data_IF_994904059548
#
_entry.id   IF_994904059548
#
_cell.length_a   1.000
_cell.length_b   1.000
_cell.length_c   1.000
_cell.angle_alpha   90.00
_cell.angle_beta   90.00
_cell.angle_gamma   90.00
#
_symmetry.space_group_name_H-M   'P 1'
#
loop_
_entity.id
_entity.type
_entity.pdbx_description
1 polymer ?
#
# COMPACT_ATOMS: atom_id res chain seq x y z
N UNK A 1 -26.88 1.07 -8.37
CA UNK A 1 -26.15 0.31 -9.48
C UNK A 1 -25.01 0.29 -8.59
N UNK A 2 -24.23 1.45 -7.55
CA UNK A 2 -23.11 1.70 -7.63
C UNK A 2 -22.58 0.45 -6.15
N UNK A 3 -23.90 0.52 -5.42
CA UNK A 3 -23.97 -0.40 -4.46
C UNK A 3 -23.10 -2.45 -4.87
N UNK A 4 -23.34 -2.90 -6.03
CA UNK A 4 -23.12 -3.61 -6.59
C UNK A 4 -21.61 -3.82 -7.10
N UNK A 5 -21.18 -2.72 -7.80
CA UNK A 5 -19.87 -2.52 -8.16
C UNK A 5 -18.76 -2.76 -6.45
N UNK A 6 -19.29 -1.81 -5.53
CA UNK A 6 -18.41 -2.20 -4.49
C UNK A 6 -18.35 -3.18 -3.78
N UNK A 7 -19.42 -3.89 -4.08
CA UNK A 7 -19.82 -5.77 -3.67
C UNK A 7 -19.07 -6.65 -4.52
N UNK A 8 -19.00 -6.30 -5.94
CA UNK A 8 -18.48 -6.94 -6.59
C UNK A 8 -16.38 -7.04 -6.79
N UNK A 9 -16.10 -5.62 -6.40
CA UNK A 9 -14.47 -5.26 -6.20
C UNK A 9 -14.32 -6.02 -4.83
N UNK A 10 -15.20 -5.84 -4.21
CA UNK A 10 -14.59 -6.54 -2.51
C UNK A 10 -14.71 -8.26 -2.35
N UNK A 11 -14.96 -8.77 -3.58
CA UNK A 11 -15.70 -10.54 -3.51
C UNK A 11 -14.31 -10.43 -4.35
N UNK A 12 -13.74 -9.84 -5.93
CA UNK A 12 -12.51 -10.07 -6.53
C UNK A 12 -11.21 -9.83 -5.67
N UNK A 13 -11.34 -9.04 -4.59
CA UNK A 13 -10.10 -9.13 -4.01
C UNK A 13 -10.11 -9.92 -2.81
N UNK A 14 -11.17 -10.19 -2.20
CA UNK A 14 -11.38 -11.74 -1.59
C UNK A 14 -10.90 -12.84 -2.27
N UNK A 15 -11.51 -13.22 -3.25
CA UNK A 15 -11.23 -14.22 -4.15
C UNK A 15 -9.85 -14.05 -4.75
N UNK A 16 -8.85 -13.32 -4.54
CA UNK A 16 -7.40 -12.51 -5.36
C UNK A 16 -7.04 -12.85 -3.79
N UNK A 17 -7.20 -12.93 -2.90
CA UNK A 17 -6.27 -13.20 -1.57
C UNK A 17 -6.56 -14.08 -1.13
N UNK A 18 -7.63 -15.26 -1.19
CA UNK A 18 -7.55 -16.58 -0.99
C UNK A 18 -6.77 -17.52 -2.10
N UNK A 19 -6.59 -16.76 -3.12
CA UNK A 19 -5.86 -17.60 -4.32
C UNK A 19 -4.25 -17.45 -4.11
N UNK A 20 -3.86 -16.31 -3.50
CA UNK A 20 -2.77 -16.12 -2.85
C UNK A 20 -2.02 -16.86 -1.87
N UNK A 21 -3.45 -17.26 -0.87
CA UNK A 21 -2.59 -17.93 0.45
C UNK A 21 -2.89 -19.27 -0.57
N UNK A 22 -3.56 -19.82 -1.36
CA UNK A 22 -3.06 -20.83 -1.82
C UNK A 22 -2.11 -21.37 -2.16
N UNK A 23 -1.84 -20.42 -3.62
CA UNK A 23 -0.23 -20.21 -3.81
C UNK A 23 0.97 -20.20 -3.19
N UNK A 24 0.85 -19.33 -1.56
CA UNK A 24 1.73 -18.97 -1.20
C UNK A 24 1.98 -20.77 -0.27
N UNK A 25 0.99 -21.25 0.28
CA UNK A 25 1.22 -23.05 0.83
C UNK A 25 2.06 -23.75 0.05
N UNK A 26 1.74 -23.47 -1.72
CA UNK A 26 2.49 -24.23 -2.47
C UNK A 26 3.80 -24.10 -3.00
N UNK A 27 4.06 -22.63 -3.36
CA UNK A 27 5.21 -21.37 -2.95
C UNK A 27 5.48 -20.45 -2.58
N UNK A 28 5.95 -20.10 -1.10
CA UNK A 28 6.20 -19.44 -0.20
C UNK A 28 7.49 -17.92 -0.84
N UNK A 29 7.93 -18.43 -1.41
CA UNK A 29 9.01 -17.94 -2.39
C UNK A 29 8.50 -16.95 -3.56
N UNK A 30 7.24 -17.41 -3.88
CA UNK A 30 6.96 -16.30 -5.18
C UNK A 30 6.89 -15.10 -4.62
N UNK A 31 7.51 -13.50 -5.00
CA UNK A 31 7.89 -12.85 -4.72
C UNK A 31 5.79 -11.61 -5.43
N UNK A 32 5.77 -12.12 -6.51
CA UNK A 32 4.32 -12.04 -7.52
C UNK A 32 3.37 -12.31 -6.38
N UNK A 33 3.00 -13.19 -6.30
CA UNK A 33 2.54 -13.96 -5.57
C UNK A 33 1.68 -13.13 -3.75
N UNK A 34 3.09 -12.67 -3.38
CA UNK A 34 3.43 -11.92 -2.16
C UNK A 34 2.79 -10.51 -2.55
N UNK A 35 3.54 -9.99 -3.48
CA UNK A 35 2.91 -9.03 -4.06
C UNK A 35 1.28 -8.44 -4.18
N UNK A 36 1.05 -9.05 -4.97
CA UNK A 36 -0.91 -9.61 -5.11
C UNK A 36 -1.69 -9.70 -3.95
N UNK A 37 -1.17 -10.67 -3.32
CA UNK A 37 -1.49 -11.17 -1.80
C UNK A 37 -1.54 -9.33 -1.01
N UNK A 38 -0.31 -8.30 -1.14
CA UNK A 38 -0.34 -7.33 -0.43
C UNK A 38 -1.16 -6.40 -0.93
N UNK A 39 -1.64 -5.70 -2.41
CA UNK A 39 -2.48 -5.51 -2.82
C UNK A 39 -4.18 -5.95 -2.73
N UNK A 40 -4.53 -6.90 -2.41
CA UNK A 40 -5.34 -7.44 -2.22
C UNK A 40 -5.74 -7.00 -0.87
N UNK A 41 -5.39 -6.84 0.18
CA UNK A 41 -5.34 -6.73 1.56
C UNK A 41 -5.42 -5.16 1.82
N UNK A 42 -4.13 -4.54 1.17
CA UNK A 42 -4.52 -3.11 1.07
C UNK A 42 -6.12 -2.81 0.98
N UNK A 43 -6.60 -3.25 -0.32
CA UNK A 43 -7.74 -2.80 -0.85
C UNK A 43 -8.92 -3.28 0.03
N UNK A 44 -9.16 -3.98 0.38
CA UNK A 44 -10.00 -4.97 1.28
C UNK A 44 -9.84 -3.57 2.75
N UNK A 45 -8.64 -3.45 3.44
CA UNK A 45 -8.33 -2.58 3.93
C UNK A 45 -9.58 -1.30 3.86
N UNK A 46 -9.52 -0.93 2.67
CA UNK A 46 -10.36 0.85 2.55
C UNK A 46 -11.77 0.88 2.93
N UNK A 47 -12.30 -1.19 3.24
CA UNK A 47 -13.48 -0.73 3.20
C UNK A 47 -14.09 -1.65 4.64
N UNK A 48 -12.69 -1.46 5.86
CA UNK A 48 -13.29 -2.36 6.65
C UNK A 48 -13.01 -1.12 8.36
N UNK A 49 -13.51 -1.85 9.11
CA UNK A 49 -13.15 -0.50 10.52
C UNK A 49 -11.69 -0.08 10.10
N UNK A 50 -11.57 1.16 11.09
CA UNK A 50 -9.94 1.36 11.15
C UNK A 50 -9.38 0.43 12.20
N UNK A 51 -9.71 -0.15 12.80
CA UNK A 51 -8.83 -1.16 13.64
C UNK A 51 -8.44 -2.67 13.10
N UNK A 52 -9.44 -3.29 11.81
CA UNK A 52 -9.04 -3.95 11.07
C UNK A 52 -8.53 -3.75 9.72
N UNK A 53 -8.68 -2.52 9.80
CA UNK A 53 -7.89 -2.12 8.47
C UNK A 53 -6.39 -2.01 8.59
N UNK A 54 -5.86 -1.47 9.80
CA UNK A 54 -4.78 -1.04 10.65
C UNK A 54 -4.21 -3.07 10.56
N UNK A 55 -4.86 -4.21 10.94
CA UNK A 55 -4.15 -5.32 11.19
C UNK A 55 -3.92 -5.68 9.37
N UNK A 56 -4.63 -5.46 8.64
CA UNK A 56 -4.91 -5.96 7.20
C UNK A 56 -3.50 -5.21 6.68
N UNK A 57 -3.15 -3.94 6.69
CA UNK A 57 -2.17 -3.22 6.01
C UNK A 57 -0.82 -3.19 7.13
N UNK A 58 -0.66 -3.69 7.94
CA UNK A 58 0.16 -4.27 8.70
C UNK A 58 0.55 -5.84 7.74
N UNK A 59 0.08 -6.66 7.87
CA UNK A 59 -0.12 -7.84 6.92
C UNK A 59 0.52 -7.84 6.08
N UNK A 60 0.08 -6.47 4.95
CA UNK A 60 0.18 -6.66 3.85
C UNK A 60 1.58 -5.94 3.87
N UNK A 61 1.98 -5.37 4.80
CA UNK A 61 3.56 -4.64 4.65
C UNK A 61 4.68 -6.04 4.99
N UNK A 62 4.18 -6.52 5.96
CA UNK A 62 4.96 -7.96 5.90
C UNK A 62 4.99 -9.18 5.07
N UNK A 63 3.82 -9.42 3.91
CA UNK A 63 3.82 -9.63 2.87
C UNK A 63 5.02 -9.24 1.95
N UNK A 64 5.12 -8.07 1.90
CA UNK A 64 5.64 -7.26 0.90
C UNK A 64 6.92 -6.90 0.90
N UNK A 65 7.52 -7.08 2.72
CA UNK A 65 8.70 -7.33 2.61
C UNK A 65 9.60 -8.66 2.45
N UNK A 66 9.10 -9.79 2.85
CA UNK A 66 9.43 -10.79 2.04
C UNK A 66 9.15 -10.74 0.28
N UNK A 67 8.26 -10.38 0.18
CA UNK A 67 9.07 -10.35 -1.45
C UNK A 67 10.09 -9.25 -1.32
N UNK A 68 10.31 -8.27 -0.97
CA UNK A 68 11.49 -7.67 -1.60
C UNK A 68 12.90 -8.43 -0.52
N UNK A 69 12.56 -9.46 0.28
CA UNK A 69 13.91 -10.16 0.74
C UNK A 69 13.82 -11.06 -0.87
N UNK A 70 12.78 -11.92 -1.59
CA UNK A 70 13.14 -12.20 -2.68
C UNK A 70 13.58 -11.74 -3.56
N UNK A 71 12.95 -10.44 -3.92
CA UNK A 71 13.30 -9.72 -5.49
C UNK A 71 13.39 -8.13 -4.94
N UNK A 72 14.35 -7.37 -4.49
CA UNK A 72 14.73 -6.58 -3.83
C UNK A 72 14.28 -5.07 -4.76
N UNK A 73 14.48 -5.60 -6.19
CA UNK A 73 14.65 -4.73 -7.27
C UNK A 73 13.06 -4.55 -7.60
N UNK A 74 12.45 -5.06 -6.97
CA UNK A 74 10.88 -5.04 -7.30
C UNK A 74 10.05 -4.02 -7.28
N UNK A 75 10.15 -2.93 -8.18
CA UNK A 75 9.46 -2.02 -8.55
C UNK A 75 7.98 -2.15 -7.81
N UNK A 76 7.39 -3.01 -8.56
CA UNK A 76 5.60 -3.39 -7.81
C UNK A 76 5.78 -3.41 -6.28
N UNK A 77 6.44 -3.63 -5.69
CA UNK A 77 6.11 -4.01 -4.06
C UNK A 77 6.67 -3.07 -3.54
N UNK A 78 7.95 -2.18 -3.59
CA UNK A 78 8.31 -0.89 -3.53
C UNK A 78 7.25 0.30 -3.45
N UNK A 79 6.59 0.09 -4.82
CA UNK A 79 5.19 0.91 -4.92
C UNK A 79 4.31 0.77 -3.84
N UNK A 80 4.03 -0.49 -3.87
CA UNK A 80 2.78 -1.44 -2.69
C UNK A 80 3.01 -0.90 -1.29
N UNK A 81 4.50 -0.78 -0.87
CA UNK A 81 4.84 -0.47 -0.04
C UNK A 81 4.43 0.85 0.61
N UNK A 82 5.00 2.22 -0.69
CA UNK A 82 4.86 3.17 -0.60
C UNK A 82 3.36 3.32 -0.41
N UNK A 83 2.37 2.50 -1.07
CA UNK A 83 0.72 2.89 -0.56
C UNK A 83 0.47 2.24 0.81
N UNK A 84 1.08 1.40 0.98
CA UNK A 84 0.58 0.90 2.51
C UNK A 84 1.14 1.93 3.70
N UNK A 85 2.15 2.28 3.89
CA UNK A 85 2.52 3.62 4.85
C UNK A 85 1.77 4.89 4.69
N UNK A 86 1.30 5.17 3.18
CA UNK A 86 0.49 6.55 3.12
C UNK A 86 -0.99 5.85 3.55
N UNK A 87 -1.27 4.63 3.10
CA UNK A 87 -2.68 4.01 4.59
C UNK A 87 -2.96 3.95 5.52
N UNK A 88 -1.60 3.98 6.55
CA UNK A 88 -1.54 4.17 8.07
C UNK A 88 -1.16 5.67 8.15
N UNK A 89 -0.73 6.53 7.63
CA UNK A 89 -0.94 7.83 8.04
C UNK A 89 -2.50 8.24 7.69
N UNK A 90 -3.44 7.86 6.80
CA UNK A 90 -4.94 8.27 7.25
C UNK A 90 -5.40 7.48 8.26
N UNK A 91 -5.04 6.04 9.26
CA UNK A 91 -5.41 5.67 10.18
C UNK A 91 -4.51 6.29 11.59
N UNK A 92 -3.49 6.97 11.13
CA UNK A 92 -3.13 7.92 12.40
C UNK A 92 -3.50 8.96 13.03
N UNK A 93 -3.74 9.32 14.41
CA UNK A 93 -5.00 10.58 14.68
C UNK A 93 -3.67 12.08 15.13
N UNK A 94 -2.56 12.03 14.81
CA UNK A 94 -1.38 12.90 15.05
C UNK A 94 -0.77 13.10 13.91
N UNK A 95 -0.43 14.29 13.21
CA UNK A 95 0.63 14.09 12.60
C UNK A 95 2.23 13.84 13.02
N UNK A 96 2.32 14.03 14.62
CA UNK A 96 3.79 13.20 14.51
C UNK A 96 3.98 11.74 14.61
N UNK A 97 2.73 11.40 14.64
CA UNK A 97 2.50 10.04 14.29
C UNK A 97 2.64 9.70 12.94
N UNK A 98 1.63 10.35 12.28
CA UNK A 98 1.99 10.46 10.79
C UNK A 98 3.30 10.66 9.63
N UNK A 99 3.77 11.52 10.31
CA UNK A 99 5.30 12.55 9.95
C UNK A 99 6.17 10.79 9.67
N UNK A 100 6.94 9.95 10.64
CA UNK A 100 7.61 8.92 10.03
C UNK A 100 7.14 7.90 8.67
N UNK A 101 5.92 7.75 8.52
CA UNK A 101 4.98 6.90 7.67
C UNK A 101 5.21 7.59 6.18
N UNK A 102 5.09 9.14 6.17
CA UNK A 102 4.97 9.54 5.43
C UNK A 102 5.87 9.46 4.52
N UNK A 103 7.35 10.16 5.30
CA UNK A 103 8.59 9.83 5.00
C UNK A 103 9.01 8.64 4.09
N UNK A 104 8.79 7.04 5.22
CA UNK A 104 9.06 6.27 4.51
C UNK A 104 8.06 5.81 3.08
N UNK A 105 7.11 6.19 3.06
CA UNK A 105 6.10 6.09 2.11
C UNK A 105 6.79 6.92 0.94
N UNK A 106 7.18 8.00 0.78
CA UNK A 106 8.17 9.21 -0.53
C UNK A 106 9.46 7.85 -0.83
N UNK A 107 9.98 7.80 0.26
CA UNK A 107 11.12 6.83 0.05
C UNK A 107 11.20 5.79 -0.78
N UNK A 108 10.09 4.75 -0.61
CA UNK A 108 9.72 3.65 -1.37
C UNK A 108 9.21 4.31 -2.89
N UNK A 109 8.61 5.31 -2.83
CA UNK A 109 7.62 5.57 -4.15
C UNK A 109 8.83 5.85 -5.18
N UNK A 110 10.13 7.00 -4.68
CA UNK A 110 10.94 7.38 -5.33
C UNK A 110 12.05 5.90 -5.50
N UNK A 111 11.83 5.15 -4.54
CA UNK A 111 12.99 3.66 -4.91
C UNK A 111 12.06 2.98 -6.52
N UNK A 112 10.63 2.86 -6.10
CA UNK A 112 9.84 2.58 -7.65
C UNK A 112 9.99 3.36 -8.73
N UNK A 113 10.17 4.68 -8.24
CA UNK A 113 10.89 5.62 -9.72
C UNK A 113 12.15 5.08 -10.15
N UNK A 114 13.19 5.39 -9.17
CA UNK A 114 14.26 4.84 -9.95
C UNK A 114 14.55 3.39 -10.46
N UNK A 115 13.43 2.46 -9.97
CA UNK A 115 13.89 0.90 -10.70
C UNK A 115 12.94 0.97 -12.16
N UNK A 116 11.79 2.08 -12.13
CA UNK A 116 11.17 1.97 -13.31
C UNK A 116 10.58 3.75 -13.55
N UNK A 117 11.27 4.66 -14.17
CA UNK A 117 10.99 5.75 -14.45
C UNK A 117 9.82 6.22 -15.32
N UNK A 118 9.63 5.37 -16.48
CA UNK A 118 8.52 5.46 -17.20
C UNK A 118 7.69 5.27 -16.56
N UNK A 119 7.04 4.85 -15.46
CA UNK A 119 5.95 4.26 -14.90
C UNK A 119 5.55 5.72 -14.26
N UNK A 120 4.23 6.30 -15.26
CA UNK A 120 3.42 7.59 -14.69
C UNK A 120 2.60 7.29 -13.44
N UNK A 121 2.26 6.29 -12.92
CA UNK A 121 1.75 5.59 -11.69
C UNK A 121 2.87 6.04 -10.65
N UNK A 122 4.10 5.64 -10.69
CA UNK A 122 4.76 5.44 -9.46
C UNK A 122 5.11 7.04 -9.51
N UNK A 123 5.51 7.94 -10.61
CA UNK A 123 5.76 9.44 -10.93
C UNK A 123 4.63 10.29 -9.87
N UNK A 124 3.23 9.97 -10.27
CA UNK A 124 2.15 10.41 -9.77
C UNK A 124 2.09 10.17 -8.46
N UNK A 125 2.33 9.01 -8.25
CA UNK A 125 2.27 8.63 -6.14
C UNK A 125 3.22 9.16 -5.69
N UNK A 126 4.31 9.69 -5.89
CA UNK A 126 5.81 9.98 -5.36
C UNK A 126 5.54 11.62 -5.60
N UNK A 127 4.95 12.66 -6.37
CA UNK A 127 4.53 13.83 -6.76
C UNK A 127 3.48 13.90 -5.57
N UNK A 128 2.27 12.77 -5.28
CA UNK A 128 1.37 12.93 -4.73
C UNK A 128 2.11 12.90 -3.20
N UNK A 129 2.75 12.01 -2.95
CA UNK A 129 3.75 12.22 -1.16
C UNK A 129 4.49 12.94 -1.05
N UNK A 130 4.47 13.81 -2.16
CA UNK A 130 5.51 14.94 -2.05
C UNK A 130 4.55 16.24 -1.63
N UNK A 131 3.70 16.70 -2.38
CA UNK A 131 2.66 17.50 -2.03
C UNK A 131 1.93 17.36 -0.91
N UNK A 132 1.37 16.40 -0.73
CA UNK A 132 0.85 16.02 0.89
C UNK A 132 1.38 16.42 2.21
N UNK A 133 2.67 16.57 2.11
CA UNK A 133 3.60 16.84 2.72
C UNK A 133 3.65 18.56 3.40
N UNK A 134 3.01 19.55 2.27
CA UNK A 134 2.83 20.34 2.18
C UNK A 134 0.95 20.81 2.90
N UNK A 135 0.68 19.89 2.24
CA UNK A 135 -1.27 20.27 2.62
C UNK A 135 -1.34 19.68 4.09
N UNK A 136 -0.84 19.12 4.58
CA UNK A 136 -0.92 18.86 6.02
C UNK A 136 -0.28 20.19 7.01
N UNK A 137 0.91 20.73 6.53
CA UNK A 137 1.40 21.93 6.84
C UNK A 137 -0.05 23.16 6.85
N UNK A 138 -0.66 23.31 5.10
CA UNK A 138 -1.28 24.52 5.28
C UNK A 138 -2.65 24.23 6.08
N UNK A 139 -3.37 22.99 6.38
CA UNK A 139 -4.86 23.08 7.08
C UNK A 139 -4.39 23.43 8.35
N UNK A 140 -3.51 23.27 9.10
CA UNK A 140 -3.11 23.42 10.45
C UNK A 140 -2.55 24.92 10.55
N UNK A 141 -1.76 25.74 9.72
CA UNK A 141 -1.31 27.07 10.02
C UNK A 141 -2.48 28.16 9.72
N UNK A 142 -3.48 27.56 9.21
CA UNK A 142 -4.64 28.78 8.87
C UNK A 142 -6.22 28.10 9.55
N UNK A 143 -6.20 27.34 10.27
CA UNK A 143 -7.79 26.90 11.31
C UNK A 143 -6.90 27.39 13.19
#
# INVERSE_FOLDING_TARGET
MEVSNKLNRLLFFDQARKISEANYTSDPNDADNLTRWAESLLELSQCQCPQDSLKMIQNAIVKLEQALSINPRKHETLWCLGNAQTSLVFLTKTEDEARPYFKQAAKYFLQAVDEDPTNEVYLKSLEISSKVLWSHYFILVYS
#
